data_IF_046430622265
#
_entry.id   IF_046430622265
#
_cell.length_a   1.000
_cell.length_b   1.000
_cell.length_c   1.000
_cell.angle_alpha   90.00
_cell.angle_beta   90.00
_cell.angle_gamma   90.00
#
_symmetry.space_group_name_H-M   'P 1'
#
loop_
_entity.id
_entity.type
_entity.pdbx_description
1 polymer ?
#
# COMPACT_ATOMS: atom_id res chain seq x y z
N UNK A 1 38.55 13.15 -8.75
CA UNK A 1 37.16 13.26 -8.12
C UNK A 1 36.48 12.43 -8.63
N UNK A 2 35.48 11.85 -7.71
CA UNK A 2 34.12 11.30 -7.84
C UNK A 2 33.37 11.81 -8.90
N UNK A 3 32.35 12.00 -9.97
CA UNK A 3 31.57 12.41 -10.60
C UNK A 3 29.97 11.71 -10.04
N UNK A 4 29.58 12.36 -9.06
CA UNK A 4 27.96 11.84 -8.47
C UNK A 4 27.59 11.85 -9.35
N UNK A 5 26.78 12.58 -10.83
CA UNK A 5 26.17 12.61 -11.71
C UNK A 5 26.23 11.31 -11.96
N UNK A 6 27.80 10.85 -12.84
CA UNK A 6 27.93 9.52 -13.67
C UNK A 6 27.57 8.13 -12.82
N UNK A 7 27.71 8.09 -11.53
CA UNK A 7 26.94 7.57 -10.77
C UNK A 7 25.99 7.21 -10.59
N UNK A 8 24.93 8.31 -10.46
CA UNK A 8 23.77 8.31 -10.46
C UNK A 8 23.08 7.69 -11.72
N UNK A 9 23.76 8.34 -12.78
CA UNK A 9 23.16 7.72 -14.06
C UNK A 9 23.43 5.91 -14.36
N UNK A 10 24.93 5.77 -14.26
CA UNK A 10 24.79 4.50 -14.00
C UNK A 10 23.58 3.46 -13.35
N UNK A 11 23.60 3.82 -11.84
CA UNK A 11 22.97 2.88 -11.48
C UNK A 11 20.87 3.23 -11.88
N UNK A 12 20.75 4.09 -12.43
CA UNK A 12 19.20 5.09 -12.84
C UNK A 12 19.05 3.75 -14.09
N UNK A 13 20.13 3.64 -15.25
CA UNK A 13 20.35 2.91 -16.10
C UNK A 13 20.14 1.28 -15.58
N UNK A 14 21.14 1.16 -14.69
CA UNK A 14 20.91 -0.55 -14.16
C UNK A 14 19.24 -0.78 -13.74
N UNK A 15 18.46 0.14 -13.35
CA UNK A 15 17.39 0.14 -12.92
C UNK A 15 16.63 0.35 -14.21
N UNK A 16 16.88 0.27 -15.48
CA UNK A 16 15.93 0.32 -16.54
C UNK A 16 15.28 2.16 -16.90
N UNK A 17 15.79 2.70 -16.13
CA UNK A 17 15.56 4.03 -15.91
C UNK A 17 16.92 5.16 -17.09
N UNK A 18 16.58 4.98 -18.12
CA UNK A 18 17.52 5.77 -19.06
C UNK A 18 17.07 6.86 -20.18
N UNK A 19 15.86 7.49 -19.87
CA UNK A 19 15.25 8.41 -21.01
C UNK A 19 15.87 9.91 -20.19
N UNK A 20 15.80 10.89 -20.38
CA UNK A 20 16.10 12.21 -19.34
C UNK A 20 14.55 12.36 -18.84
N UNK A 21 13.64 12.22 -19.06
CA UNK A 21 12.68 12.46 -18.80
C UNK A 21 12.12 11.22 -17.88
N UNK A 22 12.45 10.30 -17.30
CA UNK A 22 12.44 9.02 -16.84
C UNK A 22 13.26 9.65 -15.67
N UNK A 23 14.10 9.95 -15.83
CA UNK A 23 15.81 10.45 -14.70
C UNK A 23 14.89 11.62 -13.92
N UNK A 24 14.45 12.62 -14.57
CA UNK A 24 13.63 13.88 -14.08
C UNK A 24 12.73 13.39 -13.58
N UNK A 25 11.62 12.37 -13.20
CA UNK A 25 10.38 12.03 -12.48
C UNK A 25 11.06 11.25 -12.03
N UNK A 26 11.89 10.36 -11.70
CA UNK A 26 12.58 9.45 -10.54
C UNK A 26 13.26 10.25 -9.37
N UNK A 27 13.65 11.52 -9.81
CA UNK A 27 14.50 12.09 -8.89
C UNK A 27 13.78 13.18 -8.34
N UNK A 28 12.97 13.91 -8.86
CA UNK A 28 11.66 14.61 -8.52
C UNK A 28 11.34 14.67 -7.11
N UNK A 29 11.33 15.97 -6.49
CA UNK A 29 10.52 15.65 -5.02
C UNK A 29 9.12 16.13 -4.81
N UNK A 30 8.78 15.85 -6.10
CA UNK A 30 7.02 16.10 -6.49
C UNK A 30 6.50 14.60 -6.20
N UNK A 31 5.17 14.73 -5.79
CA UNK A 31 4.83 12.95 -5.85
C UNK A 31 4.66 12.57 -6.72
N UNK A 32 4.97 11.43 -6.90
CA UNK A 32 5.24 10.87 -8.20
C UNK A 32 3.82 10.30 -9.04
N UNK A 33 3.88 9.61 -10.09
CA UNK A 33 2.47 9.23 -10.84
C UNK A 33 2.19 7.98 -10.07
N UNK A 34 0.39 8.48 -9.68
CA UNK A 34 0.13 7.32 -9.31
C UNK A 34 -1.09 7.10 -10.69
N UNK A 35 -1.14 5.44 -10.42
CA UNK A 35 -1.69 5.02 -11.40
C UNK A 35 -3.35 4.62 -10.61
N UNK A 36 -4.95 4.45 -11.85
CA UNK A 36 -5.78 3.80 -10.91
C UNK A 36 -5.98 2.85 -10.35
N UNK A 37 -6.38 2.56 -9.28
CA UNK A 37 -6.67 1.98 -8.63
C UNK A 37 -7.29 0.63 -9.44
N UNK A 38 -8.33 0.86 -10.40
CA UNK A 38 -9.21 -0.34 -10.94
C UNK A 38 -8.06 -0.93 -12.16
N UNK A 39 -6.71 -0.77 -12.51
CA UNK A 39 -5.63 -0.86 -12.71
C UNK A 39 -4.91 -2.67 -12.24
N UNK A 40 -5.68 -2.57 -10.52
CA UNK A 40 -5.13 -3.64 -9.86
C UNK A 40 -5.89 -4.63 -10.09
N UNK A 41 -5.58 -5.88 -10.25
CA UNK A 41 -6.00 -7.02 -10.58
C UNK A 41 -6.99 -7.48 -9.43
N UNK A 42 -8.34 -7.68 -9.97
CA UNK A 42 -9.57 -8.31 -8.86
C UNK A 42 -9.99 -6.79 -7.86
N UNK A 43 -9.30 -6.26 -8.19
CA UNK A 43 -9.73 -4.43 -6.50
C UNK A 43 -10.96 -4.48 -6.81
N UNK A 44 -12.17 -4.03 -8.20
CA UNK A 44 -13.17 -3.94 -7.62
C UNK A 44 -13.90 -5.02 -7.53
N UNK A 45 -13.52 -6.45 -7.53
CA UNK A 45 -14.33 -8.21 -7.00
C UNK A 45 -14.06 -7.62 -5.37
N UNK A 46 -12.93 -7.53 -5.09
CA UNK A 46 -12.20 -7.21 -3.69
C UNK A 46 -13.65 -6.30 -3.12
N UNK A 47 -13.79 -5.31 -3.61
CA UNK A 47 -14.31 -4.17 -3.23
C UNK A 47 -15.79 -4.03 -2.93
N UNK A 48 -16.39 -5.07 -3.82
CA UNK A 48 -18.01 -5.37 -4.17
C UNK A 48 -17.99 -6.77 -2.70
N UNK A 49 -17.29 -7.49 -3.26
CA UNK A 49 -17.25 -8.74 -2.15
C UNK A 49 -17.39 -7.93 -1.08
N UNK A 50 -16.35 -7.11 -0.21
CA UNK A 50 -16.64 -6.32 1.29
C UNK A 50 -17.52 -5.44 1.54
N UNK A 51 -18.63 -4.71 0.47
CA UNK A 51 -19.81 -4.22 0.56
C UNK A 51 -20.90 -5.07 0.76
N UNK A 52 -20.87 -6.26 0.38
CA UNK A 52 -21.69 -7.39 0.22
C UNK A 52 -21.61 -8.04 1.70
N UNK A 53 -20.24 -8.19 2.27
CA UNK A 53 -19.93 -8.71 4.09
C UNK A 53 -20.57 -7.54 4.43
N UNK A 54 -20.52 -6.35 4.44
CA UNK A 54 -21.44 -4.87 5.06
C UNK A 54 -22.71 -4.83 5.14
N UNK A 55 -23.32 -5.45 4.01
CA UNK A 55 -24.72 -5.37 4.01
C UNK A 55 -25.28 -6.25 4.82
N UNK A 56 -24.93 -7.69 4.56
CA UNK A 56 -24.71 -9.53 5.46
C UNK A 56 -24.80 -8.66 6.72
N UNK A 57 -24.15 -7.85 7.52
CA UNK A 57 -23.93 -7.34 8.69
C UNK A 57 -22.77 -8.43 9.17
N UNK A 58 -22.01 -8.45 8.32
CA UNK A 58 -20.76 -9.67 8.83
C UNK A 58 -19.74 -8.88 9.70
N UNK A 59 -19.17 -9.46 10.90
CA UNK A 59 -17.94 -9.37 11.25
C UNK A 59 -16.42 -9.34 10.68
N UNK A 60 -15.86 -8.17 10.21
CA UNK A 60 -14.63 -8.06 9.70
C UNK A 60 -13.60 -7.87 10.37
N UNK A 61 -12.72 -8.56 10.15
CA UNK A 61 -11.06 -8.47 10.74
C UNK A 61 -10.12 -8.06 9.49
N UNK A 62 -9.44 -7.03 10.32
CA UNK A 62 -7.94 -6.32 9.19
C UNK A 62 -7.10 -7.01 10.16
N UNK A 63 -6.71 -8.34 9.43
CA UNK A 63 -5.17 -8.96 9.62
C UNK A 63 -4.16 -7.56 9.13
N UNK A 64 -3.70 -7.10 9.60
CA UNK A 64 -1.98 -6.35 9.49
C UNK A 64 -0.73 -6.92 9.45
N UNK A 65 0.43 -6.46 9.19
CA UNK A 65 1.58 -6.79 9.63
C UNK A 65 2.16 -5.75 10.55
N UNK A 66 2.75 -6.32 11.36
CA UNK A 66 3.44 -5.41 12.73
C UNK A 66 4.77 -4.27 12.04
N UNK A 67 5.22 -4.69 10.57
CA UNK A 67 5.88 -3.45 10.01
C UNK A 67 5.18 -1.95 9.88
N UNK A 68 5.87 -0.82 9.67
CA UNK A 68 5.48 0.46 8.96
C UNK A 68 4.51 0.23 8.15
N UNK A 69 4.08 -0.62 7.04
CA UNK A 69 3.34 -0.24 6.03
C UNK A 69 2.59 -1.55 5.89
N UNK A 70 2.27 -2.59 7.43
CA UNK A 70 1.45 -3.05 8.02
C UNK A 70 0.16 -2.65 8.63
N UNK A 71 1.05 -1.46 9.66
CA UNK A 71 0.42 -0.86 10.46
C UNK A 71 0.23 0.68 9.91
N UNK A 72 0.45 1.06 8.90
CA UNK A 72 -0.44 2.49 8.08
C UNK A 72 -1.29 2.07 7.26
N UNK A 73 -1.18 0.82 6.69
CA UNK A 73 -2.75 0.38 6.13
C UNK A 73 -3.57 -0.72 6.48
N UNK A 74 -3.20 -0.65 7.64
CA UNK A 74 -4.38 -1.53 8.59
C UNK A 74 -5.32 -0.12 9.40
N UNK A 75 -4.64 1.13 9.30
CA UNK A 75 -5.04 2.10 10.20
C UNK A 75 -6.13 2.55 8.89
N UNK A 76 -5.41 2.54 7.99
CA UNK A 76 -6.19 3.16 6.53
C UNK A 76 -7.65 2.81 6.39
N UNK A 77 -6.94 1.45 6.81
CA UNK A 77 -8.46 0.45 6.53
C UNK A 77 -9.81 0.73 7.48
N UNK A 78 -8.86 0.38 8.57
CA UNK A 78 -10.19 1.03 9.50
C UNK A 78 -10.70 2.24 9.41
N UNK A 79 -9.70 3.50 9.14
CA UNK A 79 -10.24 4.45 8.94
C UNK A 79 -11.59 4.26 7.99
N UNK A 80 -11.43 3.65 7.05
CA UNK A 80 -12.18 3.87 5.92
C UNK A 80 -13.35 2.91 6.23
N UNK A 81 -13.46 1.78 6.78
CA UNK A 81 -14.63 0.68 7.35
C UNK A 81 -15.30 1.57 8.14
N UNK A 82 -14.96 2.20 9.34
CA UNK A 82 -15.61 3.00 10.38
C UNK A 82 -16.48 3.71 9.79
N UNK A 83 -16.56 4.21 8.98
CA UNK A 83 -17.54 4.74 8.34
C UNK A 83 -18.61 4.36 7.24
N UNK A 84 -18.30 3.17 7.18
CA UNK A 84 -19.42 2.33 6.71
C UNK A 84 -20.11 1.14 7.22
N UNK A 85 -19.50 0.74 8.34
CA UNK A 85 -20.06 -0.10 9.35
C UNK A 85 -20.01 -0.02 10.78
N UNK A 86 -20.77 -0.27 11.60
CA UNK A 86 -20.73 -0.68 13.12
C UNK A 86 -19.25 -0.85 13.66
N UNK A 87 -18.75 -0.52 14.48
CA UNK A 87 -17.75 -0.64 15.50
C UNK A 87 -17.75 -1.94 15.86
N UNK A 88 -18.68 -2.04 16.18
CA UNK A 88 -18.82 -3.28 17.11
C UNK A 88 -18.30 -5.04 16.53
N UNK A 89 -18.57 -4.57 15.20
CA UNK A 89 -18.56 -5.34 14.26
C UNK A 89 -16.92 -5.63 12.97
N UNK A 90 -15.95 -4.66 13.43
CA UNK A 90 -14.89 -4.14 12.88
C UNK A 90 -14.07 -4.09 13.63
N UNK A 91 -13.06 -5.12 13.43
CA UNK A 91 -11.55 -5.70 14.40
C UNK A 91 -10.63 -5.35 13.64
N UNK A 92 -9.54 -5.69 14.27
CA UNK A 92 -8.56 -5.46 14.08
C UNK A 92 -7.57 -6.98 14.69
N UNK A 93 -6.06 -7.50 13.69
CA UNK A 93 -5.12 -8.05 14.34
C UNK A 93 -3.77 -7.52 13.90
N UNK A 94 -2.75 -7.69 14.83
CA UNK A 94 -1.50 -7.31 14.29
C UNK A 94 -0.68 -8.24 15.22
N UNK A 95 -0.05 -9.13 14.46
CA UNK A 95 0.90 -10.16 14.98
C UNK A 95 1.93 -9.85 15.66
N UNK A 96 2.42 -10.17 17.06
CA UNK A 96 3.51 -9.91 17.41
C UNK A 96 4.70 -10.51 16.84
N UNK A 97 5.62 -9.37 16.61
CA UNK A 97 7.14 -9.55 15.98
C UNK A 97 7.63 -10.38 16.83
N UNK A 98 7.75 -10.41 18.23
CA UNK A 98 8.66 -11.37 18.81
C UNK A 98 7.92 -12.83 19.28
N UNK A 99 6.61 -13.01 19.43
CA UNK A 99 6.33 -13.48 19.79
C UNK A 99 5.53 -14.98 18.65
N UNK A 100 4.80 -14.39 17.63
CA UNK A 100 3.97 -14.90 16.14
C UNK A 100 5.27 -14.92 15.21
N UNK A 101 5.52 -14.46 15.13
CA UNK A 101 7.20 -13.97 13.98
C UNK A 101 5.91 -13.29 12.54
N UNK A 102 6.73 -14.00 11.28
CA UNK A 102 5.74 -13.41 10.23
C UNK A 102 5.14 -14.29 9.44
N UNK A 103 3.79 -14.18 8.95
CA UNK A 103 3.06 -14.48 8.05
C UNK A 103 2.15 -15.41 9.17
#
# INVERSE_FOLDING_TARGET
>A
MINYNQIITELLNKRGIVTDEDIEEFLSDKPQKTYDPSLLADAQAGVDFILAEIAAGSKICIYGDYDADGITSTALMLSVLRKLMPKEKLDYYIPSRFEEGYG
#
